data_IF_935384093785
#
_entry.id   IF_935384093785
#
_cell.length_a   1.000
_cell.length_b   1.000
_cell.length_c   1.000
_cell.angle_alpha   90.00
_cell.angle_beta   90.00
_cell.angle_gamma   90.00
#
_symmetry.space_group_name_H-M   'P 1'
#
loop_
_entity.id
_entity.type
_entity.pdbx_description
1 polymer ?
#
# COMPACT_ATOMS: atom_id res chain seq x y z
N UNK A 1 -2.22 -30.85 3.11
CA UNK A 1 -2.57 -30.45 4.48
C UNK A 1 -4.00 -30.35 4.05
N UNK A 2 -4.78 -31.21 4.99
CA UNK A 2 -6.67 -30.17 5.07
C UNK A 2 -6.82 -29.74 5.78
N UNK A 3 -5.74 -29.20 7.00
CA UNK A 3 -5.96 -28.07 7.77
C UNK A 3 -4.09 -26.94 7.71
N UNK A 4 -4.76 -25.72 8.01
CA UNK A 4 -3.63 -25.15 8.13
C UNK A 4 -3.68 -23.94 8.81
N UNK A 5 -2.85 -23.50 10.04
CA UNK A 5 -2.58 -22.54 10.62
C UNK A 5 -3.11 -21.39 10.04
N UNK A 6 -3.81 -19.88 10.30
CA UNK A 6 -3.55 -19.18 9.51
C UNK A 6 -2.82 -17.87 9.49
N UNK A 7 -2.09 -17.30 8.16
CA UNK A 7 -0.76 -16.62 7.97
C UNK A 7 -1.73 -15.17 8.55
N UNK A 8 -2.01 -14.51 8.19
CA UNK A 8 -2.98 -13.45 8.53
C UNK A 8 -4.20 -13.12 9.06
N UNK A 9 -4.89 -12.37 9.04
CA UNK A 9 -6.77 -12.25 9.42
C UNK A 9 -7.32 -11.67 8.06
N UNK A 10 -6.54 -11.35 7.19
CA UNK A 10 -7.08 -11.01 5.76
C UNK A 10 -7.63 -11.90 5.39
N UNK A 11 -7.10 -13.05 4.83
CA UNK A 11 -7.58 -14.01 4.60
C UNK A 11 -9.41 -14.87 4.97
N UNK A 12 -9.18 -15.13 6.75
CA UNK A 12 -10.41 -15.55 7.13
C UNK A 12 -11.49 -14.57 6.92
N UNK A 13 -10.88 -13.16 7.14
CA UNK A 13 -12.19 -12.36 7.06
C UNK A 13 -13.01 -13.15 5.86
N UNK A 14 -12.21 -12.63 4.53
CA UNK A 14 -13.01 -12.71 3.06
C UNK A 14 -13.87 -14.29 2.95
N UNK A 15 -13.00 -15.33 3.51
CA UNK A 15 -14.04 -16.41 3.79
C UNK A 15 -15.32 -16.32 4.70
N UNK A 16 -14.73 -15.69 5.48
CA UNK A 16 -16.29 -15.61 6.79
C UNK A 16 -17.16 -14.68 5.86
N UNK A 17 -16.95 -13.45 5.03
CA UNK A 17 -17.98 -12.70 4.29
C UNK A 17 -18.64 -13.25 3.39
N UNK A 18 -17.64 -13.96 2.62
CA UNK A 18 -18.94 -14.81 1.48
C UNK A 18 -19.15 -16.09 2.36
N UNK A 19 -18.91 -16.60 2.95
CA UNK A 19 -19.63 -17.47 4.11
C UNK A 19 -20.94 -17.03 4.21
N UNK A 20 -20.99 -15.28 4.80
CA UNK A 20 -22.28 -15.12 5.91
C UNK A 20 -22.84 -13.96 4.83
N UNK A 21 -22.38 -13.81 3.71
CA UNK A 21 -22.77 -12.44 3.16
C UNK A 21 -24.33 -12.11 3.27
N UNK A 22 -25.40 -13.00 3.31
CA UNK A 22 -26.99 -13.18 3.45
C UNK A 22 -27.28 -12.78 4.87
N UNK A 23 -25.98 -12.80 6.29
CA UNK A 23 -26.62 -12.36 7.04
C UNK A 23 -25.91 -11.16 7.61
N UNK A 24 -25.28 -10.35 6.77
CA UNK A 24 -23.79 -9.69 6.96
C UNK A 24 -24.58 -8.07 6.42
N UNK A 25 -24.64 -6.98 7.63
CA UNK A 25 -25.10 -5.46 6.84
C UNK A 25 -23.90 -4.81 6.23
N UNK A 26 -24.24 -4.16 5.55
CA UNK A 26 -22.92 -4.02 4.15
C UNK A 26 -23.29 -1.86 4.52
N UNK A 27 -22.32 -1.21 4.64
CA UNK A 27 -20.63 -2.22 4.47
C UNK A 27 -20.61 -2.59 6.12
N UNK A 28 -19.86 -3.75 5.67
CA UNK A 28 -19.58 -4.52 7.10
C UNK A 28 -18.51 -4.19 7.42
N UNK A 29 -18.08 -3.47 8.60
CA UNK A 29 -17.29 -3.47 9.77
C UNK A 29 -16.76 -3.67 10.72
N UNK A 30 -15.22 -3.84 10.89
CA UNK A 30 -14.87 -5.27 12.11
C UNK A 30 -13.50 -5.15 12.19
N UNK A 31 -13.31 -4.94 13.82
CA UNK A 31 -11.71 -5.05 13.56
C UNK A 31 -11.59 -7.01 14.19
N UNK A 32 -10.50 -7.33 14.24
CA UNK A 32 -10.04 -8.57 14.71
C UNK A 32 -8.16 -8.64 15.64
N UNK A 33 -8.17 -8.90 16.96
CA UNK A 33 -7.05 -8.90 17.41
C UNK A 33 -6.75 -10.24 17.63
N UNK A 34 -5.99 -10.86 16.70
CA UNK A 34 -5.93 -12.39 17.36
C UNK A 34 -4.29 -12.56 16.85
N UNK A 35 -3.83 -14.07 17.14
CA UNK A 35 -2.13 -14.36 16.54
C UNK A 35 -2.22 -14.99 15.18
N UNK A 36 -1.29 -14.96 14.61
CA UNK A 36 -1.21 -15.70 13.28
C UNK A 36 0.34 -16.13 13.06
N UNK A 37 0.36 -17.05 12.32
CA UNK A 37 1.04 -18.02 12.22
C UNK A 37 1.88 -17.61 10.69
N UNK A 38 3.69 -17.84 10.64
CA UNK A 38 4.16 -17.93 9.94
C UNK A 38 5.46 -18.32 10.05
N UNK A 39 5.36 -19.36 8.76
CA UNK A 39 6.45 -20.12 8.80
C UNK A 39 7.89 -19.87 8.22
N UNK A 40 7.96 -18.53 8.00
CA UNK A 40 9.73 -17.88 7.55
C UNK A 40 10.82 -18.28 8.66
N UNK A 41 11.76 -17.92 8.40
CA UNK A 41 13.08 -17.97 9.27
C UNK A 41 12.74 -16.92 10.29
N UNK A 42 13.03 -17.71 11.36
CA UNK A 42 12.90 -16.33 12.26
C UNK A 42 14.28 -15.42 12.17
N UNK A 43 13.79 -14.09 12.53
CA UNK A 43 15.09 -12.91 12.20
C UNK A 43 15.04 -12.48 13.61
N UNK A 44 15.70 -11.52 13.73
CA UNK A 44 15.33 -10.67 15.14
C UNK A 44 14.13 -9.57 14.99
N UNK A 45 13.42 -9.40 15.95
CA UNK A 45 12.01 -9.01 15.70
C UNK A 45 10.88 -10.01 14.56
N UNK A 46 11.35 -10.65 13.87
CA UNK A 46 10.34 -11.62 13.24
C UNK A 46 9.80 -12.95 13.79
N UNK A 47 9.28 -12.97 14.90
CA UNK A 47 8.28 -14.07 15.08
C UNK A 47 7.00 -15.59 14.41
N UNK A 48 7.48 -16.22 14.99
CA UNK A 48 7.03 -17.02 14.21
C UNK A 48 5.09 -17.36 14.46
N UNK A 49 4.84 -16.38 15.55
CA UNK A 49 3.58 -16.57 16.47
C UNK A 49 3.62 -15.00 16.15
N UNK A 50 2.69 -14.25 16.42
CA UNK A 50 2.31 -13.01 17.11
C UNK A 50 1.09 -12.21 16.71
N UNK A 51 0.61 -11.23 17.24
CA UNK A 51 -0.43 -10.53 17.07
C UNK A 51 -0.98 -9.90 16.01
N UNK A 52 -1.41 -9.95 15.34
CA UNK A 52 -2.19 -8.86 14.40
C UNK A 52 -3.19 -8.08 15.46
N UNK A 53 -3.82 -6.90 14.76
CA UNK A 53 -4.75 -6.22 15.22
C UNK A 53 -5.42 -5.09 14.06
N UNK A 54 -6.28 -5.80 13.11
CA UNK A 54 -6.55 -5.69 12.20
C UNK A 54 -8.12 -5.00 12.43
N UNK A 55 -8.35 -3.49 11.40
CA UNK A 55 -9.56 -3.40 10.79
C UNK A 55 -9.93 -3.47 9.44
N UNK A 56 -11.16 -3.45 9.13
CA UNK A 56 -11.35 -4.13 7.83
C UNK A 56 -12.15 -2.94 7.19
N UNK A 57 -13.14 -2.92 6.43
CA UNK A 57 -14.04 -2.28 5.90
C UNK A 57 -14.52 -2.94 4.76
N UNK A 58 -15.51 -4.00 4.33
CA UNK A 58 -16.37 -4.56 3.70
C UNK A 58 -17.60 -4.04 2.74
N UNK A 59 -17.46 -3.53 1.69
CA UNK A 59 -18.45 -3.25 1.18
C UNK A 59 -19.40 -4.37 -0.05
N UNK A 60 -20.57 -4.33 -0.12
CA UNK A 60 -21.07 -4.91 -1.64
C UNK A 60 -20.95 -3.99 -2.79
N UNK A 61 -20.51 -4.94 -4.04
CA UNK A 61 -20.28 -4.37 -5.18
C UNK A 61 -19.27 -2.95 -4.92
N UNK A 62 -19.17 -1.98 -4.28
CA UNK A 62 -18.41 -0.93 -4.58
C UNK A 62 -18.20 -0.57 -3.20
N UNK A 63 -17.08 0.32 -3.26
CA UNK A 63 -16.83 0.83 -1.80
C UNK A 63 -16.17 2.13 -1.95
N UNK A 64 -16.52 3.05 -1.57
CA UNK A 64 -16.23 4.68 -1.36
C UNK A 64 -14.83 4.55 -0.82
N UNK A 65 -14.34 5.63 -1.84
CA UNK A 65 -12.59 5.65 -1.22
C UNK A 65 -12.45 6.28 0.18
N UNK A 66 -14.13 7.26 -0.11
CA UNK A 66 -13.69 7.63 1.78
C UNK A 66 -13.59 6.81 2.93
N UNK A 67 -13.40 5.39 2.99
CA UNK A 67 -12.90 4.21 3.61
C UNK A 67 -11.22 4.21 3.76
N UNK A 68 -10.87 4.06 2.50
CA UNK A 68 -9.34 4.45 2.31
C UNK A 68 -8.82 5.54 3.38
N UNK A 69 -9.46 6.81 3.35
CA UNK A 69 -8.46 8.08 3.77
C UNK A 69 -8.94 7.75 5.20
N UNK A 70 -9.90 6.81 6.01
CA UNK A 70 -10.79 6.74 6.82
C UNK A 70 -9.49 5.81 8.47
N UNK A 71 -9.25 4.81 7.23
CA UNK A 71 -8.26 4.07 7.97
C UNK A 71 -7.10 5.12 8.68
N UNK A 72 -6.00 5.59 8.08
CA UNK A 72 -4.96 6.73 8.08
C UNK A 72 -5.66 7.38 9.65
N UNK A 73 -7.11 8.33 9.42
CA UNK A 73 -7.17 8.60 10.61
C UNK A 73 -7.69 7.88 11.50
N UNK A 74 -8.22 6.72 11.45
CA UNK A 74 -7.96 5.65 12.54
C UNK A 74 -6.48 5.57 13.14
N UNK A 75 -5.57 5.21 12.58
CA UNK A 75 -4.37 5.01 12.53
C UNK A 75 -3.76 6.32 13.65
N UNK A 76 -3.78 7.25 13.27
CA UNK A 76 -3.83 8.56 14.02
C UNK A 76 -3.84 8.80 14.95
N UNK A 77 -5.30 8.43 15.30
CA UNK A 77 -6.06 8.25 16.64
C UNK A 77 -5.19 7.36 17.49
N UNK A 78 -5.20 6.34 17.34
CA UNK A 78 -4.73 5.17 17.95
C UNK A 78 -3.04 5.50 18.55
N UNK A 79 -2.80 5.85 17.40
CA UNK A 79 -0.92 6.41 17.47
C UNK A 79 -0.63 7.59 18.47
N UNK A 80 -1.57 8.41 18.09
CA UNK A 80 -1.55 9.68 19.27
C UNK A 80 -2.16 9.25 20.72
N UNK A 81 -3.14 8.58 21.05
CA UNK A 81 -3.14 7.86 22.62
C UNK A 81 -2.14 6.88 23.04
N UNK A 82 -1.65 6.47 22.45
CA UNK A 82 -0.36 5.13 22.34
C UNK A 82 0.55 5.81 22.36
N UNK A 83 0.82 7.70 22.41
CA UNK A 83 1.95 8.62 22.90
C UNK A 83 3.23 7.88 22.69
N UNK A 84 3.46 7.09 21.17
CA UNK A 84 4.69 6.41 20.27
C UNK A 84 5.44 7.53 19.89
N UNK A 85 5.58 8.70 20.10
CA UNK A 85 6.18 10.16 19.72
C UNK A 85 6.07 9.83 18.61
N UNK A 86 6.65 10.66 17.15
CA UNK A 86 6.37 11.21 16.05
C UNK A 86 5.92 10.20 14.96
N UNK A 87 5.50 10.15 14.25
CA UNK A 87 5.31 9.44 12.89
C UNK A 87 4.86 9.64 11.98
N UNK A 88 4.89 8.91 10.93
CA UNK A 88 4.13 9.44 9.38
C UNK A 88 3.38 8.18 8.53
N UNK A 89 2.37 8.39 8.31
CA UNK A 89 1.73 7.77 7.34
C UNK A 89 1.80 7.95 5.92
N UNK A 90 2.48 7.00 5.32
CA UNK A 90 2.78 7.24 3.98
C UNK A 90 1.98 6.77 3.23
N UNK A 91 1.50 7.45 2.02
CA UNK A 91 0.34 7.06 1.04
C UNK A 91 0.99 6.70 -0.17
N UNK A 92 0.26 5.95 -1.37
CA UNK A 92 0.43 5.58 -2.83
C UNK A 92 -0.83 4.56 -3.19
N UNK A 93 -1.06 4.81 -4.40
CA UNK A 93 -1.87 3.71 -5.18
C UNK A 93 -1.37 2.94 -6.07
N UNK A 94 -2.11 1.55 -6.06
CA UNK A 94 -1.47 0.62 -7.09
C UNK A 94 -2.04 1.27 -8.26
N UNK A 95 -3.39 1.54 -9.11
CA UNK A 95 -3.53 1.89 -10.15
C UNK A 95 -2.65 2.95 -10.51
N UNK A 96 -2.21 4.03 -10.23
CA UNK A 96 -1.50 5.24 -10.37
C UNK A 96 -0.03 4.73 -10.91
N UNK A 97 0.81 3.54 -9.71
CA UNK A 97 1.85 2.93 -10.24
C UNK A 97 1.69 2.09 -11.36
N UNK A 98 0.59 1.13 -11.36
CA UNK A 98 0.68 0.30 -12.73
C UNK A 98 0.25 0.68 -13.96
N UNK A 99 -0.36 2.15 -14.04
CA UNK A 99 -0.65 3.25 -14.90
C UNK A 99 0.67 3.72 -15.48
N UNK A 100 1.34 4.00 -14.44
CA UNK A 100 2.23 4.99 -15.25
C UNK A 100 3.37 4.04 -15.15
N UNK A 101 3.86 2.57 -15.06
CA UNK A 101 4.66 1.30 -15.45
C UNK A 101 4.11 1.32 -16.75
N UNK A 102 2.69 1.34 -16.96
CA UNK A 102 1.75 0.66 -18.90
C UNK A 102 2.54 1.45 -19.21
N UNK A 103 2.58 2.98 -19.02
CA UNK A 103 2.74 3.91 -20.00
C UNK A 103 4.01 4.47 -20.17
N UNK A 104 5.29 3.72 -19.75
CA UNK A 104 6.36 3.48 -19.86
C UNK A 104 6.70 1.67 -21.04
N UNK A 105 5.72 0.93 -20.84
CA UNK A 105 5.95 0.16 -21.49
C UNK A 105 6.47 -1.61 -20.94
N UNK A 106 6.42 -1.49 -19.72
CA UNK A 106 6.25 -2.15 -18.63
C UNK A 106 5.43 -3.17 -18.32
N UNK A 107 5.87 -4.46 -19.18
CA UNK A 107 4.52 -5.36 -18.78
C UNK A 107 4.26 -5.86 -17.67
N UNK A 108 2.94 -6.22 -17.26
CA UNK A 108 2.43 -6.35 -15.91
C UNK A 108 2.62 -7.48 -15.21
N UNK A 109 3.66 -8.55 -15.70
CA UNK A 109 3.93 -9.59 -14.65
C UNK A 109 5.73 -8.85 -14.28
N UNK A 110 6.31 -8.38 -14.92
CA UNK A 110 7.58 -7.86 -14.96
C UNK A 110 7.16 -6.27 -14.06
N UNK A 111 6.03 -5.49 -13.52
CA UNK A 111 6.23 -4.55 -13.27
C UNK A 111 6.71 -4.51 -11.10
N UNK A 112 6.15 -5.98 -10.80
CA UNK A 112 6.33 -6.34 -9.35
C UNK A 112 7.80 -6.73 -9.27
N UNK A 113 8.46 -7.42 -10.04
CA UNK A 113 9.86 -7.58 -10.20
C UNK A 113 10.62 -6.36 -10.41
N UNK A 114 10.14 -5.53 -11.36
CA UNK A 114 10.80 -3.96 -11.41
C UNK A 114 10.91 -3.25 -9.78
N UNK A 115 9.81 -3.05 -9.28
CA UNK A 115 9.49 -2.51 -7.90
C UNK A 115 10.79 -2.86 -6.90
N UNK A 116 11.25 -4.73 -7.16
CA UNK A 116 11.85 -5.08 -5.94
C UNK A 116 13.33 -5.02 -6.07
N UNK A 117 13.04 -4.23 -7.18
CA UNK A 117 14.87 -3.91 -7.99
C UNK A 117 14.67 -2.48 -7.68
N UNK A 118 13.98 -1.76 -7.94
CA UNK A 118 14.14 -0.39 -7.58
C UNK A 118 14.43 -0.19 -5.60
N UNK A 119 13.47 -0.77 -4.99
CA UNK A 119 13.37 -0.97 -3.52
C UNK A 119 15.17 -1.53 -3.08
N UNK A 120 15.76 -1.99 -3.74
CA UNK A 120 17.43 -1.77 -3.76
C UNK A 120 18.00 -1.13 -3.84
N UNK A 121 17.60 0.45 -4.48
CA UNK A 121 18.25 1.39 -4.47
C UNK A 121 18.75 2.08 -3.25
N UNK A 122 18.67 1.98 -2.18
CA UNK A 122 19.24 2.46 -0.99
C UNK A 122 20.56 1.31 -0.58
N UNK A 123 20.76 0.73 -0.72
CA UNK A 123 21.47 -0.28 -0.73
C UNK A 123 22.23 -0.85 -1.83
N UNK A 124 22.09 -0.34 -2.70
CA UNK A 124 22.98 -1.03 -4.12
C UNK A 124 23.04 0.72 -5.10
N UNK A 125 22.64 1.29 -5.08
CA UNK A 125 22.92 2.69 -5.79
C UNK A 125 22.19 2.68 -6.76
N UNK A 126 21.87 3.86 -7.27
CA UNK A 126 21.11 3.96 -8.09
C UNK A 126 21.96 3.38 -10.20
N UNK A 127 22.94 3.63 -9.97
CA UNK A 127 23.72 3.14 -11.09
C UNK A 127 23.40 1.41 -11.36
N UNK A 128 23.36 0.94 -10.32
CA UNK A 128 23.24 -0.49 -10.13
C UNK A 128 22.02 -0.61 -10.54
N UNK A 129 20.88 0.13 -9.89
CA UNK A 129 19.47 -0.37 -10.57
C UNK A 129 19.10 -0.04 -11.76
N UNK A 130 19.60 0.81 -12.19
CA UNK A 130 19.30 1.14 -13.63
C UNK A 130 20.15 0.52 -14.83
N UNK A 131 21.00 0.38 -14.59
CA UNK A 131 22.06 -1.13 -14.97
C UNK A 131 20.96 -2.23 -15.14
N UNK A 132 20.52 -2.56 -14.26
CA UNK A 132 19.32 -3.80 -14.08
C UNK A 132 18.50 -3.95 -14.87
N UNK A 133 17.84 -3.00 -14.86
CA UNK A 133 16.59 -2.73 -15.19
C UNK A 133 16.77 -2.21 -16.95
N UNK A 134 17.74 -2.03 -17.66
CA UNK A 134 18.26 -1.68 -18.97
C UNK A 134 18.75 -3.45 -19.75
N UNK A 135 19.53 -3.76 -18.48
CA UNK A 135 19.89 -5.38 -18.92
C UNK A 135 18.76 -6.28 -19.01
N UNK A 136 19.36 -7.88 -19.71
CA UNK A 136 18.66 -8.61 -20.09
C UNK A 136 17.49 -9.08 -19.71
N UNK A 137 17.48 -9.07 -18.01
CA UNK A 137 16.03 -8.85 -17.10
C UNK A 137 15.00 -8.85 -17.44
N UNK A 138 15.09 -7.32 -17.66
CA UNK A 138 14.04 -6.49 -18.23
C UNK A 138 13.69 -5.98 -19.66
N UNK A 139 14.84 -5.33 -20.14
CA UNK A 139 14.93 -5.13 -21.15
C UNK A 139 14.02 -3.23 -21.69
N UNK A 140 14.52 -2.69 -20.46
CA UNK A 140 13.82 -0.71 -20.33
C UNK A 140 14.88 -0.46 -21.42
N UNK A 141 14.02 1.00 -22.02
CA UNK A 141 15.03 1.64 -22.03
C UNK A 141 15.28 2.46 -21.07
N UNK A 142 16.36 3.38 -22.02
CA UNK A 142 16.81 4.16 -20.46
C UNK A 142 16.15 5.32 -20.41
N UNK A 143 15.51 5.83 -21.19
CA UNK A 143 13.99 6.78 -20.48
C UNK A 143 13.20 6.06 -19.58
N UNK A 144 12.79 5.25 -19.81
CA UNK A 144 12.02 4.47 -19.27
C UNK A 144 12.96 3.82 -17.67
N UNK A 145 13.37 3.61 -17.40
CA UNK A 145 14.20 3.57 -16.15
C UNK A 145 14.66 4.67 -15.68
N UNK A 146 15.10 5.53 -16.56
CA UNK A 146 15.21 6.96 -15.43
C UNK A 146 14.06 7.42 -15.38
N UNK A 147 12.85 7.18 -15.80
CA UNK A 147 11.58 7.89 -15.87
C UNK A 147 10.90 6.89 -14.16
N UNK A 148 11.28 5.65 -13.96
CA UNK A 148 11.00 4.69 -12.93
C UNK A 148 11.86 5.44 -11.83
N UNK A 149 12.95 5.69 -12.00
CA UNK A 149 13.92 5.85 -10.76
C UNK A 149 13.26 7.72 -10.05
N UNK A 150 13.13 8.15 -11.33
CA UNK A 150 12.47 9.33 -10.78
C UNK A 150 11.27 9.33 -9.96
N UNK A 151 10.12 8.54 -10.60
CA UNK A 151 8.93 8.13 -9.96
C UNK A 151 8.94 7.78 -8.69
N UNK A 152 9.88 6.83 -8.35
CA UNK A 152 9.81 6.25 -7.04
C UNK A 152 10.82 7.23 -6.01
N UNK A 153 11.28 8.20 -6.42
CA UNK A 153 11.61 9.02 -5.69
C UNK A 153 10.67 10.44 -4.89
N UNK A 154 9.77 10.28 -5.81
CA UNK A 154 8.43 11.41 -5.51
C UNK A 154 7.92 11.34 -3.57
N UNK A 155 8.45 12.14 -3.01
CA UNK A 155 7.49 12.21 -1.84
C UNK A 155 6.97 13.65 -1.61
N UNK A 156 6.30 13.97 -0.70
CA UNK A 156 5.26 14.93 -0.20
C UNK A 156 5.89 15.39 1.45
N UNK A 157 5.60 16.74 1.46
CA UNK A 157 5.98 17.59 2.57
C UNK A 157 4.45 18.31 3.55
N UNK A 158 3.64 18.10 2.43
CA UNK A 158 1.93 18.89 2.76
C UNK A 158 1.18 18.62 1.65
N UNK A 159 -0.29 18.68 1.77
CA UNK A 159 -1.19 18.40 1.29
C UNK A 159 -1.14 19.21 -0.28
N UNK A 160 -0.72 20.28 -0.53
CA UNK A 160 -0.89 21.23 -1.30
C UNK A 160 0.61 20.69 -2.32
N UNK A 161 1.81 20.48 -1.71
CA UNK A 161 3.21 20.22 -2.25
C UNK A 161 2.70 18.45 -3.12
N UNK A 162 2.23 17.54 -2.12
CA UNK A 162 1.20 16.60 -2.73
C UNK A 162 0.66 16.62 -3.93
N UNK A 163 -0.40 17.34 -3.74
CA UNK A 163 -1.18 17.67 -5.66
C UNK A 163 -0.15 18.24 -6.13
N UNK A 164 0.98 19.18 -6.34
CA UNK A 164 1.54 19.67 -7.20
C UNK A 164 2.62 18.20 -7.61
N UNK A 165 3.15 17.19 -6.93
CA UNK A 165 3.72 16.37 -7.40
C UNK A 165 3.29 15.58 -8.12
N UNK A 166 1.58 14.98 -8.01
CA UNK A 166 0.67 14.65 -8.60
C UNK A 166 0.70 15.38 -10.14
N UNK A 167 0.36 16.26 -10.04
CA UNK A 167 0.15 17.41 -11.41
C UNK A 167 1.54 16.71 -12.43
N UNK A 168 2.98 17.27 -11.54
CA UNK A 168 3.69 17.42 -12.26
C UNK A 168 4.25 15.91 -12.87
N UNK A 169 3.32 14.24 -12.42
CA UNK A 169 3.75 13.13 -13.12
C UNK A 169 3.05 13.04 -14.67
N UNK A 170 3.89 12.88 -15.69
CA UNK A 170 3.55 12.46 -16.78
C UNK A 170 2.94 11.06 -17.12
N UNK A 171 2.31 10.08 -16.42
CA UNK A 171 1.61 9.61 -16.75
C UNK A 171 0.34 9.21 -17.50
N UNK A 172 -0.01 8.91 -18.46
CA UNK A 172 -1.06 8.37 -19.30
C UNK A 172 -1.81 6.82 -19.18
N UNK A 173 -2.84 7.33 -19.64
CA UNK A 173 -3.89 6.26 -19.37
C UNK A 173 -4.88 6.66 -18.56
N UNK A 174 -6.06 5.37 -18.87
CA UNK A 174 -7.35 5.45 -17.96
C UNK A 174 -6.92 5.00 -16.05
N UNK A 175 -6.17 3.95 -15.83
CA UNK A 175 -6.06 3.24 -14.97
C UNK A 175 -4.80 4.28 -14.24
N UNK A 176 -3.27 4.94 -14.46
CA UNK A 176 -2.93 5.86 -14.11
C UNK A 176 -4.06 7.06 -13.47
N UNK A 177 -4.90 7.72 -14.62
CA UNK A 177 -5.55 8.72 -14.09
C UNK A 177 -6.58 8.43 -12.95
N UNK A 178 -7.19 7.47 -12.65
CA UNK A 178 -7.75 6.61 -11.88
C UNK A 178 -7.19 7.09 -10.39
N UNK A 179 -5.78 6.25 -10.53
CA UNK A 179 -5.25 6.14 -9.30
C UNK A 179 -4.63 7.83 -8.98
N UNK A 180 -4.32 8.45 -9.86
CA UNK A 180 -3.80 10.07 -9.78
C UNK A 180 -5.11 10.66 -8.87
N UNK A 181 -6.72 10.39 -9.26
CA UNK A 181 -7.21 10.73 -8.87
C UNK A 181 -8.16 10.76 -7.18
N UNK A 182 -7.95 9.12 -7.05
CA UNK A 182 -8.56 8.42 -6.13
C UNK A 182 -7.37 9.06 -4.70
N UNK A 183 -6.15 8.72 -5.27
CA UNK A 183 -5.10 9.20 -4.20
C UNK A 183 -4.89 11.00 -3.88
N UNK A 184 -5.42 11.49 -4.77
CA UNK A 184 -5.54 13.10 -4.55
C UNK A 184 -6.78 13.29 -3.32
N UNK A 185 -8.10 12.53 -3.76
CA UNK A 185 -9.13 12.58 -2.81
C UNK A 185 -8.73 11.59 -1.45
N UNK A 186 -8.25 10.47 -1.52
CA UNK A 186 -7.89 10.38 0.11
C UNK A 186 -7.21 10.83 1.26
N UNK A 187 -5.90 12.01 0.25
CA UNK A 187 -5.15 12.72 0.89
C UNK A 187 -6.12 13.91 1.28
N UNK A 188 -6.90 14.70 0.24
CA UNK A 188 -7.87 15.63 0.56
C UNK A 188 -9.15 15.26 2.02
N UNK A 189 -9.64 13.97 1.60
CA UNK A 189 -10.30 13.22 2.81
C UNK A 189 -9.29 13.18 4.40
N UNK A 190 -8.60 12.55 4.46
CA UNK A 190 -7.06 12.73 5.43
C UNK A 190 -6.83 14.14 6.29
N UNK A 191 -6.88 15.35 5.47
CA UNK A 191 -6.74 16.47 6.20
C UNK A 191 -8.00 16.89 6.25
N UNK A 192 -9.53 16.68 5.98
CA UNK A 192 -10.60 17.11 6.45
C UNK A 192 -11.22 16.15 7.45
N UNK A 193 -10.71 15.13 7.67
CA UNK A 193 -10.79 14.39 9.28
C UNK A 193 -9.86 14.93 9.98
N UNK A 194 -9.34 16.16 9.60
CA UNK A 194 -8.18 16.58 10.65
C UNK A 194 -6.79 16.20 11.48
N UNK A 195 -6.63 15.33 10.22
CA UNK A 195 -5.03 14.80 10.75
C UNK A 195 -4.27 15.48 10.24
N UNK A 196 -3.36 16.31 11.04
CA UNK A 196 -2.17 17.11 10.65
C UNK A 196 -1.30 16.72 9.26
N UNK A 197 -0.74 17.27 8.28
CA UNK A 197 -0.52 17.52 7.38
C UNK A 197 0.92 16.83 7.65
N UNK A 198 1.49 16.96 9.12
CA UNK A 198 2.84 16.36 9.42
C UNK A 198 3.03 14.84 9.69
N UNK A 199 1.66 14.40 10.00
CA UNK A 199 1.61 13.08 10.23
C UNK A 199 1.11 11.98 8.71
N UNK A 200 1.23 12.67 7.48
CA UNK A 200 0.86 11.71 5.92
C UNK A 200 1.31 12.60 5.43
N UNK A 201 1.58 11.75 4.32
CA UNK A 201 2.79 12.43 3.36
C UNK A 201 2.18 11.14 1.90
N UNK A 202 2.89 11.85 0.32
CA UNK A 202 2.54 10.85 -0.21
C UNK A 202 4.41 10.27 -0.67
N UNK A 203 3.96 9.24 -0.92
CA UNK A 203 5.66 8.29 -1.35
C UNK A 203 4.99 7.56 -2.25
N UNK A 204 5.76 7.31 -3.35
CA UNK A 204 5.51 6.71 -4.79
C UNK A 204 6.72 5.24 -4.22
N UNK A 205 7.26 4.94 -3.44
CA UNK A 205 8.02 4.36 -3.35
C UNK A 205 7.31 2.87 -2.93
N UNK A 206 6.17 3.22 -2.04
CA UNK A 206 5.67 2.69 -1.70
C UNK A 206 4.44 1.24 -2.37
N UNK A 207 5.91 0.12 -2.75
CA UNK A 207 4.99 -0.71 -3.60
C UNK A 207 3.95 -2.04 -2.49
N UNK A 208 4.32 -2.20 -1.16
CA UNK A 208 4.03 -3.35 -0.48
C UNK A 208 3.71 -4.77 -1.04
N UNK A 209 4.35 -5.64 -0.18
CA UNK A 209 4.74 -6.74 -0.62
C UNK A 209 3.15 -7.98 -0.23
N UNK A 210 2.16 -7.41 -0.42
CA UNK A 210 1.11 -8.46 -1.05
C UNK A 210 0.70 -8.08 -2.01
N UNK A 211 0.47 -9.26 -2.60
CA UNK A 211 -0.13 -8.99 -4.20
C UNK A 211 -1.21 -8.90 -4.74
N UNK A 212 -2.36 -8.70 -3.33
CA UNK A 212 -3.63 -8.62 -3.29
C UNK A 212 -4.17 -7.12 -3.13
N UNK A 213 -3.29 -6.11 -3.06
CA UNK A 213 -3.64 -4.81 -3.20
C UNK A 213 -4.53 -4.27 -4.69
N UNK A 214 -5.35 -3.68 -4.48
CA UNK A 214 -5.92 -2.68 -6.18
C UNK A 214 -5.89 -1.29 -6.20
N UNK A 215 -5.72 -1.16 -5.13
CA UNK A 215 -5.55 0.56 -4.63
C UNK A 215 -4.69 1.26 -3.89
N UNK A 216 -5.48 2.06 -2.70
CA UNK A 216 -4.75 2.76 -2.11
C UNK A 216 -3.92 1.87 -1.12
N UNK A 217 -2.63 2.32 -0.83
CA UNK A 217 -1.96 1.69 0.01
C UNK A 217 -0.91 2.53 0.89
N UNK A 218 -0.57 2.28 2.39
CA UNK A 218 -0.48 2.89 3.25
C UNK A 218 0.69 1.87 4.20
N UNK A 219 1.77 2.78 4.62
CA UNK A 219 2.35 2.05 6.07
C UNK A 219 3.29 3.56 6.63
N UNK A 220 3.03 3.22 7.82
CA UNK A 220 3.28 4.12 8.78
C UNK A 220 4.82 3.95 9.44
N UNK A 221 5.45 4.63 9.72
CA UNK A 221 7.00 5.01 10.26
C UNK A 221 6.89 5.73 11.57
N UNK A 222 8.04 5.51 12.54
CA UNK A 222 8.06 6.19 13.37
C UNK A 222 9.60 7.12 12.87
N UNK A 223 9.32 8.55 13.08
CA UNK A 223 9.87 9.47 11.98
C UNK A 223 11.16 9.18 13.05
N UNK A 224 11.47 9.24 14.40
CA UNK A 224 13.16 9.29 15.49
C UNK A 224 13.44 7.73 15.21
N UNK A 225 12.69 6.91 14.66
CA UNK A 225 13.06 5.60 14.26
C UNK A 225 13.04 4.80 13.34
N UNK A 226 13.07 5.42 12.05
CA UNK A 226 13.40 5.00 11.37
C UNK A 226 13.72 3.53 10.84
N UNK A 227 14.56 2.98 11.21
CA UNK A 227 15.32 1.54 11.53
C UNK A 227 14.23 0.49 12.24
N UNK A 228 12.75 0.75 12.91
CA UNK A 228 11.80 -0.10 13.10
C UNK A 228 11.43 -0.86 11.59
N UNK A 229 11.39 0.38 10.95
CA UNK A 229 10.39 0.26 9.75
C UNK A 229 9.12 0.28 9.93
N UNK A 230 7.98 -0.05 9.20
CA UNK A 230 6.60 0.07 9.20
C UNK A 230 5.77 -0.42 10.22
N UNK A 231 5.29 0.31 10.87
CA UNK A 231 4.52 -0.33 12.25
C UNK A 231 3.10 -0.42 12.24
N UNK A 232 2.41 -0.06 11.17
CA UNK A 232 1.56 -0.25 10.82
C UNK A 232 1.16 -0.19 9.13
N UNK A 233 0.47 -1.12 8.36
CA UNK A 233 0.48 -0.87 6.58
C UNK A 233 -1.08 -1.96 6.41
N UNK A 234 -1.34 -1.44 5.26
CA UNK A 234 -2.48 -1.50 5.09
C UNK A 234 -3.12 -1.05 3.85
N UNK A 235 -4.64 -1.51 3.33
CA UNK A 235 -4.78 -0.76 1.90
C UNK A 235 -6.13 -1.05 1.29
N UNK A 236 -6.49 -1.04 -0.04
CA UNK A 236 -7.29 -1.32 -0.57
C UNK A 236 -7.36 -2.44 -1.46
N UNK A 237 -8.60 -3.95 -1.01
CA UNK A 237 -8.34 -4.95 -1.96
C UNK A 237 -9.59 -5.16 -2.08
N UNK A 238 -10.02 -4.65 -3.59
CA UNK A 238 -11.63 -5.48 -3.86
C UNK A 238 -11.24 -6.78 -4.56
N UNK A 239 -10.40 -7.68 -4.61
CA UNK A 239 -10.65 -8.94 -5.43
C UNK A 239 -10.48 -10.11 -4.22
N UNK A 240 -10.25 -9.84 -3.09
CA UNK A 240 -10.27 -10.84 -2.42
C UNK A 240 -11.23 -11.93 -1.76
N UNK A 241 -12.22 -11.32 -1.59
CA UNK A 241 -13.40 -12.19 -1.17
C UNK A 241 -13.78 -12.43 -2.12
N UNK A 242 -13.97 -11.64 -3.50
CA UNK A 242 -14.43 -12.60 -4.83
C UNK A 242 -13.80 -13.87 -5.18
N UNK A 243 -12.57 -14.45 -4.36
CA UNK A 243 -12.09 -15.79 -4.79
C UNK A 243 -12.63 -16.80 -3.74
N UNK A 244 -13.61 -16.54 -2.91
CA UNK A 244 -14.38 -17.33 -1.74
C UNK A 244 -16.25 -17.64 -2.84
N UNK A 245 -16.65 -16.19 -3.33
CA UNK A 245 -17.76 -15.83 -3.46
C UNK A 245 -18.02 -16.80 -4.95
N UNK A 246 -18.73 -17.61 -5.06
CA UNK A 246 -19.34 -18.05 -7.00
C UNK A 246 -20.01 -17.50 -7.45
#
# INVERSE_FOLDING_TARGET
PELALRFDLTVPLARYVAEHEHDLSFPFRRYQMQRVYRGERAQRGRFREFYQCDIDVIGKDSLSVRYDAEMPAVIHSVFRDLRIGPFQIQLNNRKLMRGYFESLGVAAEQQMPVLREVDKLDKRGADFVRATLIGPQFGLSHEAAARIMAFVEVRSTSFDDACARLDALDGRGELFEQGRTELRDVLGLIRAFGVPESHFALNLSIARGLDYYTGTVYETHLVEHPQIGSICSGGRYDNLAGHYTK
#
